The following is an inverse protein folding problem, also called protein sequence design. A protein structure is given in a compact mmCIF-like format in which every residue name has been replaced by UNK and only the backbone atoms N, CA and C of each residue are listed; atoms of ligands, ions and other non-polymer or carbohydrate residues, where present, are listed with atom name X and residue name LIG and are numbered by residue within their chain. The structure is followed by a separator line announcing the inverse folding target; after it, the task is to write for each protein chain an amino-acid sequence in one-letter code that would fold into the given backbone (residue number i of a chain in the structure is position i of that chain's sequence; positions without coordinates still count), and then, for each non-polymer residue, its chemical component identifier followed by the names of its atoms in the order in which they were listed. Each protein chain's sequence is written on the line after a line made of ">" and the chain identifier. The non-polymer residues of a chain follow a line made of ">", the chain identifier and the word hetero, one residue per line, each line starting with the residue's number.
data_IF_959571116445
#
_entry.id   IF_959571116445
#
_cell.length_a   1.000
_cell.length_b   1.000
_cell.length_c   1.000
_cell.angle_alpha   90.00
_cell.angle_beta   90.00
_cell.angle_gamma   90.00
#
_symmetry.space_group_name_H-M   'P 1'
#
loop_
_entity.id
_entity.type
_entity.pdbx_description
1 polymer ?
#
# COMPACT_ATOMS: atom_id res chain seq x y z
N UNK A 1 -9.31 6.07 2.69
CA UNK A 1 -8.17 6.19 2.21
C UNK A 1 -7.80 4.72 1.70
N UNK A 2 -6.96 4.96 0.40
CA UNK A 2 -6.40 3.34 -0.58
C UNK A 2 -5.34 3.24 0.58
N UNK A 3 -5.67 1.92 0.81
CA UNK A 3 -4.56 0.88 1.63
C UNK A 3 -2.91 1.01 1.15
N UNK A 4 -2.00 2.49 1.35
CA UNK A 4 -0.87 2.12 1.10
C UNK A 4 -0.33 1.03 1.81
N UNK A 5 0.62 -0.29 0.29
CA UNK A 5 0.78 -0.97 0.68
C UNK A 5 2.38 -1.13 0.68
N UNK A 6 2.39 -1.54 2.13
CA UNK A 6 3.71 -1.82 2.69
C UNK A 6 4.93 -2.46 2.06
N UNK A 7 5.99 -1.76 1.10
CA UNK A 7 6.66 -2.34 0.48
C UNK A 7 8.39 -2.91 0.83
N UNK A 8 8.46 -2.39 2.12
CA UNK A 8 9.70 -2.45 2.93
C UNK A 8 9.74 -1.99 4.48
N UNK A 9 10.45 -2.61 5.02
CA UNK A 9 10.65 -2.20 6.81
C UNK A 9 12.37 -2.16 7.11
N UNK A 10 12.56 -1.64 8.29
CA UNK A 10 13.85 -1.10 8.02
C UNK A 10 13.93 -1.52 9.60
N UNK A 11 14.58 -1.38 10.42
CA UNK A 11 15.37 -1.09 11.84
C UNK A 11 16.88 -1.50 12.14
N UNK A 12 17.21 -0.44 12.58
CA UNK A 12 18.19 0.07 13.20
C UNK A 12 18.51 0.32 14.69
N UNK A 13 19.70 0.22 15.55
CA UNK A 13 19.99 0.54 17.19
C UNK A 13 21.50 0.49 16.72
N UNK A 14 21.62 2.34 17.36
CA UNK A 14 22.83 2.82 17.57
C UNK A 14 22.85 2.84 18.90
N UNK A 15 24.24 2.99 19.39
CA UNK A 15 25.44 3.00 20.45
C UNK A 15 25.40 4.59 20.59
N UNK A 16 24.87 5.18 21.81
CA UNK A 16 24.97 6.50 21.96
C UNK A 16 26.25 6.06 22.33
N UNK A 17 27.41 6.06 22.89
CA UNK A 17 28.83 6.29 23.17
C UNK A 17 29.71 5.78 22.00
N UNK A 18 29.36 4.93 21.18
CA UNK A 18 30.03 4.98 20.12
C UNK A 18 29.56 6.45 18.55
N UNK A 19 28.50 6.59 18.79
CA UNK A 19 27.81 7.95 18.29
C UNK A 19 28.82 8.88 18.98
N UNK A 20 28.90 9.20 20.57
CA UNK A 20 29.98 10.07 20.71
C UNK A 20 31.33 9.93 20.49
N UNK A 21 31.57 8.88 20.70
CA UNK A 21 33.44 8.37 20.49
C UNK A 21 33.49 8.60 19.01
N UNK A 22 32.57 8.45 18.27
CA UNK A 22 32.79 8.91 16.50
C UNK A 22 32.49 10.26 15.85
N UNK A 23 31.79 11.39 16.70
CA UNK A 23 32.03 12.25 16.18
C UNK A 23 32.69 13.53 17.00
N UNK A 24 33.49 13.10 18.44
CA UNK A 24 34.53 13.44 18.93
C UNK A 24 35.86 12.92 18.16
N UNK A 25 36.13 11.62 17.68
CA UNK A 25 37.40 11.21 16.80
C UNK A 25 37.38 12.44 15.50
N UNK A 26 36.09 12.48 14.79
CA UNK A 26 35.76 13.32 13.65
C UNK A 26 34.68 14.50 13.52
N UNK A 27 35.25 14.87 14.07
CA UNK A 27 34.15 16.63 14.37
C UNK A 27 33.09 16.52 13.01
N UNK A 28 34.04 16.30 12.00
CA UNK A 28 33.56 16.83 10.63
C UNK A 28 32.70 15.81 10.04
N UNK A 29 32.28 14.65 10.62
CA UNK A 29 31.51 13.51 10.45
C UNK A 29 29.95 13.79 9.87
N UNK A 30 29.53 14.89 11.26
CA UNK A 30 28.24 15.31 11.20
C UNK A 30 28.06 15.84 9.96
N UNK A 31 28.62 16.85 9.38
CA UNK A 31 28.31 17.52 7.80
C UNK A 31 28.77 16.28 7.03
N UNK A 32 28.69 15.39 7.31
CA UNK A 32 28.51 13.96 6.44
C UNK A 32 27.66 12.99 6.28
N UNK A 33 26.79 13.17 7.39
CA UNK A 33 26.01 12.31 8.13
C UNK A 33 24.70 13.10 8.16
N UNK A 34 24.65 14.00 8.54
CA UNK A 34 23.55 15.04 8.81
C UNK A 34 23.03 16.15 7.49
N UNK A 35 21.53 16.53 7.50
CA UNK A 35 21.65 17.73 6.98
C UNK A 35 21.98 18.75 7.61
N UNK A 36 21.45 20.34 6.95
CA UNK A 36 21.63 21.39 7.96
C UNK A 36 20.71 21.32 8.72
N UNK A 37 19.05 21.23 8.54
CA UNK A 37 18.41 21.10 9.68
C UNK A 37 18.42 20.06 10.92
N UNK A 38 19.19 19.09 10.77
CA UNK A 38 19.46 18.45 11.33
C UNK A 38 20.55 18.54 12.66
N UNK A 39 21.03 19.29 11.67
CA UNK A 39 22.55 19.66 12.74
C UNK A 39 22.04 21.06 14.01
N UNK A 40 21.12 21.73 13.23
CA UNK A 40 20.98 23.14 13.67
C UNK A 40 19.85 22.35 14.70
N UNK A 41 18.93 21.76 14.84
CA UNK A 41 17.83 20.89 15.80
C UNK A 41 18.58 20.19 16.59
N UNK A 42 19.83 19.05 16.42
CA UNK A 42 20.61 18.29 17.66
C UNK A 42 21.40 19.51 18.19
N UNK A 43 22.41 20.21 17.83
CA UNK A 43 22.69 21.90 18.52
C UNK A 43 21.61 22.41 19.29
N UNK A 44 20.82 22.47 19.27
CA UNK A 44 20.04 23.45 20.32
C UNK A 44 20.14 22.89 21.78
N UNK A 45 20.69 21.48 21.78
CA UNK A 45 20.83 20.73 23.50
C UNK A 45 22.42 20.99 23.44
N UNK A 46 22.51 21.00 24.84
CA UNK A 46 23.94 21.20 25.55
C UNK A 46 24.80 19.41 25.00
N UNK A 47 24.24 18.48 25.32
CA UNK A 47 24.45 17.00 24.47
C UNK A 47 23.75 16.89 23.59
N UNK A 48 23.98 17.10 22.66
CA UNK A 48 23.56 16.70 20.95
C UNK A 48 23.58 15.55 20.56
N UNK A 49 24.50 14.52 21.04
CA UNK A 49 25.26 13.32 20.85
C UNK A 49 23.74 12.36 20.65
N UNK A 50 23.05 11.89 21.51
CA UNK A 50 21.71 11.25 21.81
C UNK A 50 20.51 11.64 20.78
N UNK A 51 20.60 12.77 20.01
CA UNK A 51 19.91 13.33 18.83
C UNK A 51 20.75 13.37 17.36
N UNK A 52 22.07 13.10 17.36
CA UNK A 52 22.39 12.61 16.34
C UNK A 52 22.68 10.85 15.98
N UNK A 53 22.86 10.27 17.36
CA UNK A 53 22.47 8.78 17.18
C UNK A 53 20.83 8.45 16.52
N UNK A 54 19.76 9.03 17.32
CA UNK A 54 18.19 8.66 17.17
C UNK A 54 18.45 9.03 15.31
N UNK A 55 18.98 10.23 15.17
CA UNK A 55 18.82 10.21 13.47
C UNK A 55 19.38 9.66 12.69
N UNK A 56 20.80 8.85 12.90
CA UNK A 56 21.59 8.18 12.21
C UNK A 56 21.02 6.77 12.21
N UNK A 57 20.19 5.88 13.25
CA UNK A 57 19.74 4.90 13.65
C UNK A 57 18.34 5.13 12.27
N UNK A 58 17.98 6.18 12.42
CA UNK A 58 16.43 6.25 11.39
C UNK A 58 16.85 6.45 10.38
N UNK A 59 18.01 6.94 10.07
CA UNK A 59 18.71 7.13 8.20
C UNK A 59 18.73 5.34 8.25
N UNK A 60 19.53 4.84 8.72
CA UNK A 60 20.19 2.95 8.46
C UNK A 60 18.73 2.37 8.49
N UNK A 61 17.98 3.00 9.08
CA UNK A 61 16.49 2.44 9.13
C UNK A 61 15.50 2.26 7.97
N UNK A 62 15.68 3.87 7.19
CA UNK A 62 15.61 4.02 5.56
C UNK A 62 15.90 3.32 4.90
N UNK A 63 17.60 3.46 4.95
CA UNK A 63 18.32 2.25 4.05
C UNK A 63 17.91 1.18 4.05
N UNK A 64 17.78 0.65 5.12
CA UNK A 64 17.10 -1.33 5.20
C UNK A 64 15.66 -1.01 4.59
N UNK A 65 15.04 -0.83 4.96
CA UNK A 65 13.55 -0.57 4.02
C UNK A 65 13.64 -0.58 2.63
N UNK A 66 14.32 0.48 2.14
CA UNK A 66 14.92 0.34 0.75
C UNK A 66 15.34 -0.56 -0.19
N UNK A 67 16.17 -1.84 0.68
CA UNK A 67 16.48 -3.12 0.46
C UNK A 67 18.10 -2.61 -0.04
N UNK A 68 18.67 -1.12 0.78
CA UNK A 68 20.09 -1.14 0.33
C UNK A 68 21.06 -1.08 1.47
N UNK A 69 22.28 -1.46 1.20
CA UNK A 69 23.22 -1.34 2.14
C UNK A 69 23.81 0.19 2.06
N UNK A 70 24.68 0.41 3.30
CA UNK A 70 25.06 2.03 3.38
C UNK A 70 25.90 2.31 2.42
N UNK A 71 25.93 3.59 2.24
CA UNK A 71 26.61 4.50 1.45
C UNK A 71 26.44 4.30 -0.12
N UNK A 72 25.11 3.69 -0.61
CA UNK A 72 24.61 3.91 -2.30
C UNK A 72 24.62 5.59 -2.31
N UNK A 73 23.95 6.45 -1.80
CA UNK A 73 24.32 7.68 -1.49
C UNK A 73 24.61 8.55 -0.33
N UNK A 74 24.61 9.51 -0.52
CA UNK A 74 25.30 10.42 1.09
C UNK A 74 23.99 10.44 2.04
N UNK A 75 24.00 9.79 3.16
CA UNK A 75 23.69 9.94 4.28
C UNK A 75 22.14 11.45 4.90
N UNK A 76 23.21 12.12 4.00
CA UNK A 76 22.70 13.64 4.59
C UNK A 76 21.52 14.06 3.15
N UNK A 77 21.27 12.95 2.36
CA UNK A 77 19.74 13.04 1.84
C UNK A 77 19.03 12.61 2.14
N UNK A 78 18.81 11.45 3.48
CA UNK A 78 18.11 11.70 4.07
C UNK A 78 17.71 12.11 4.99
N UNK A 79 16.66 12.79 5.16
CA UNK A 79 16.36 14.09 6.33
C UNK A 79 14.96 13.63 7.13
N UNK A 80 15.71 13.64 8.79
CA UNK A 80 14.68 13.15 9.45
C UNK A 80 13.70 14.90 10.50
N UNK A 81 12.72 14.57 9.39
CA UNK A 81 11.80 15.85 9.81
C UNK A 81 10.59 15.72 10.84
N UNK A 82 10.26 17.01 11.46
CA UNK A 82 8.82 16.29 11.75
C UNK A 82 7.70 17.04 10.92
N UNK A 83 7.12 15.92 11.05
CA UNK A 83 5.65 16.18 10.15
C UNK A 83 4.30 16.96 11.12
N UNK A 84 3.88 18.17 10.29
CA UNK A 84 2.57 18.78 11.12
C UNK A 84 1.85 18.40 12.02
N UNK A 85 1.78 17.35 12.28
CA UNK A 85 1.08 16.43 12.84
C UNK A 85 2.05 15.91 14.72
N UNK A 86 3.23 16.90 14.05
CA UNK A 86 4.40 16.77 15.19
C UNK A 86 5.11 15.48 15.31
N UNK A 87 4.70 14.32 14.86
CA UNK A 87 5.49 13.19 14.37
C UNK A 87 6.69 12.94 13.65
N UNK A 88 7.92 12.06 14.40
CA UNK A 88 9.00 12.07 12.87
C UNK A 88 8.90 11.79 11.43
N UNK A 89 9.35 12.00 10.66
CA UNK A 89 8.82 11.45 8.83
C UNK A 89 10.21 11.41 8.26
N UNK A 90 9.95 11.36 7.01
CA UNK A 90 11.40 11.05 6.30
C UNK A 90 11.35 12.40 4.69
N UNK A 91 11.77 13.12 4.94
CA UNK A 91 12.29 13.85 3.50
C UNK A 91 13.30 13.34 3.04
N UNK A 92 13.55 13.15 1.89
CA UNK A 92 14.07 12.39 0.63
C UNK A 92 14.58 13.23 -0.28
N UNK A 93 16.16 13.36 -0.77
CA UNK A 93 16.44 14.34 -2.02
C UNK A 93 17.17 13.65 -2.54
N UNK A 94 17.61 14.30 -3.52
CA UNK A 94 18.61 14.26 -4.92
C UNK A 94 18.35 12.57 -4.68
N UNK A 95 19.13 11.71 -4.97
CA UNK A 95 19.76 10.50 -5.28
C UNK A 95 19.20 9.12 -4.36
N UNK A 96 19.15 9.64 -2.90
CA UNK A 96 17.76 8.75 -2.09
C UNK A 96 16.46 8.96 -2.78
N UNK A 97 16.05 10.24 -3.52
CA UNK A 97 14.83 10.57 -3.86
C UNK A 97 14.66 9.86 -4.82
N UNK A 98 15.27 9.67 -6.15
CA UNK A 98 15.26 9.03 -6.90
C UNK A 98 15.33 7.69 -7.16
N UNK A 99 16.32 6.56 -6.40
CA UNK A 99 16.52 5.89 -5.74
C UNK A 99 14.93 5.25 -4.98
N UNK A 100 14.42 5.95 -4.09
CA UNK A 100 12.93 5.72 -3.73
C UNK A 100 12.02 5.12 -4.57
N UNK A 101 11.97 6.14 -5.78
CA UNK A 101 10.65 6.26 -6.60
C UNK A 101 10.90 5.31 -7.71
N UNK A 102 12.24 5.10 -7.83
CA UNK A 102 12.16 3.64 -8.55
C UNK A 102 11.99 2.16 -8.13
N UNK A 103 11.85 2.21 -6.60
CA UNK A 103 11.16 1.30 -5.71
C UNK A 103 9.86 1.43 -5.40
N UNK A 104 9.72 2.12 -6.15
CA UNK A 104 7.58 2.44 -5.82
C UNK A 104 7.41 3.16 -4.85
N UNK A 105 8.16 3.62 -3.93
CA UNK A 105 8.04 4.63 -2.53
C UNK A 105 7.65 5.77 -2.81
N UNK A 106 6.32 5.62 -1.73
CA UNK A 106 5.62 6.99 -2.26
C UNK A 106 5.29 7.52 -0.81
N UNK A 107 5.64 6.86 0.51
CA UNK A 107 5.74 7.68 1.79
C UNK A 107 6.00 6.90 2.50
N UNK A 108 6.44 7.30 3.89
CA UNK A 108 7.28 6.68 4.74
C UNK A 108 6.35 6.74 6.02
N UNK A 109 6.57 5.78 7.43
CA UNK A 109 6.34 5.88 8.45
C UNK A 109 7.82 5.89 9.26
N UNK A 110 7.48 6.34 10.63
CA UNK A 110 8.68 6.40 11.29
C UNK A 110 9.02 6.68 12.80
N UNK A 111 9.48 5.74 13.23
CA UNK A 111 9.49 5.97 14.64
C UNK A 111 10.69 5.92 15.74
N UNK A 112 11.09 6.33 16.28
CA UNK A 112 12.23 7.08 16.83
C UNK A 112 11.67 6.22 18.48
N UNK A 113 13.03 5.71 19.14
CA UNK A 113 12.93 5.49 20.19
C UNK A 113 14.77 6.01 20.61
N UNK A 114 15.06 6.62 22.10
CA UNK A 114 16.35 6.41 22.82
C UNK A 114 16.58 6.83 23.92
N UNK A 115 17.53 6.28 24.24
CA UNK A 115 17.86 6.15 25.95
C UNK A 115 19.59 6.84 26.44
N UNK A 116 19.88 6.87 26.86
CA UNK A 116 21.38 7.75 27.70
C UNK A 116 22.18 6.81 26.95
N UNK A 117 21.75 5.42 26.70
CA UNK A 117 22.81 4.27 26.07
C UNK A 117 22.71 4.21 24.62
N UNK A 118 21.45 4.20 24.42
CA UNK A 118 20.98 3.77 22.62
C UNK A 118 20.04 4.66 22.22
N UNK A 119 19.80 4.40 21.11
CA UNK A 119 18.96 5.03 19.94
C UNK A 119 18.54 4.07 18.91
N UNK A 120 17.31 3.32 18.93
CA UNK A 120 16.53 3.18 18.14
C UNK A 120 15.46 3.69 16.69
N UNK A 121 15.36 3.35 15.34
CA UNK A 121 14.46 3.81 15.10
C UNK A 121 13.85 2.69 13.87
N UNK A 122 12.32 3.09 13.40
CA UNK A 122 12.04 1.87 12.55
C UNK A 122 11.26 2.45 11.41
N UNK A 123 11.64 2.37 10.04
CA UNK A 123 10.93 2.94 9.31
C UNK A 123 10.32 1.92 8.12
N UNK A 124 8.84 2.38 8.25
CA UNK A 124 8.29 1.67 7.19
C UNK A 124 8.04 2.52 5.81
N UNK A 125 8.26 2.06 4.92
CA UNK A 125 8.48 2.25 3.14
C UNK A 125 7.04 2.16 2.80
N UNK A 126 6.24 2.81 2.61
CA UNK A 126 4.79 3.15 2.02
C UNK A 126 5.17 3.05 0.61
N UNK A 127 4.00 2.19 -0.86
CA UNK A 127 3.85 2.34 -1.91
C UNK A 127 3.40 3.47 -2.43
N UNK A 128 3.86 3.95 -3.36
CA UNK A 128 2.67 4.89 -4.12
C UNK A 128 1.83 3.97 -5.11
N UNK A 129 0.49 3.96 -4.70
CA UNK A 129 -1.09 3.59 -5.43
C UNK A 129 -0.54 4.85 -6.68
N UNK A 130 -0.21 4.79 -7.81
CA UNK A 130 -0.04 5.61 -8.76
C UNK A 130 -0.94 6.15 -9.62
N UNK A 131 -1.62 5.05 -9.62
CA UNK A 131 -3.35 4.78 -9.65
C UNK A 131 -4.10 3.73 -8.81
N UNK A 132 -5.47 4.20 -9.26
CA UNK A 132 -6.26 2.56 -8.71
C UNK A 132 -7.30 2.40 -9.77
N UNK A 133 -7.56 1.07 -10.30
CA UNK A 133 -8.83 0.62 -10.92
C UNK A 133 -9.55 0.30 -10.08
N UNK A 134 -10.70 1.42 -10.54
CA UNK A 134 -12.24 0.57 -10.17
C UNK A 134 -13.07 0.61 -11.08
N UNK A 135 -13.35 -0.40 -11.54
CA UNK A 135 -14.64 -0.68 -12.17
C UNK A 135 -16.18 -0.01 -11.62
N UNK A 136 -16.55 0.18 -12.67
CA UNK A 136 -18.03 0.61 -12.46
C UNK A 136 -18.74 -0.32 -13.27
N UNK A 137 -19.76 -0.92 -12.64
CA UNK A 137 -20.79 -2.07 -13.32
C UNK A 137 -22.30 -0.81 -13.30
N UNK A 138 -22.59 -0.92 -14.39
CA UNK A 138 -24.00 -0.57 -15.40
C UNK A 138 -25.10 -1.88 -15.16
N UNK A 139 -25.70 -1.45 -13.87
CA UNK A 139 -26.33 -2.68 -13.45
C UNK A 139 -28.14 -1.99 -14.18
N UNK A 140 -28.73 -3.02 -14.90
CA UNK A 140 -30.28 -3.50 -14.84
C UNK A 140 -31.11 -3.14 -13.78
N UNK A 141 -30.67 -3.91 -12.82
CA UNK A 141 -30.65 -4.23 -11.04
C UNK A 141 -29.92 -3.95 -10.14
N UNK A 142 -29.11 -2.88 -9.95
CA UNK A 142 -28.80 -2.15 -9.08
C UNK A 142 -28.64 -2.99 -7.88
N UNK A 143 -29.99 -3.09 -7.23
CA UNK A 143 -30.33 -3.96 -5.77
C UNK A 143 -29.61 -5.39 -6.48
N UNK A 144 -30.02 -5.93 -7.23
CA UNK A 144 -29.86 -7.31 -7.50
C UNK A 144 -28.03 -7.43 -8.00
N UNK A 145 -27.41 -6.97 -8.43
CA UNK A 145 -26.51 -6.66 -8.15
C UNK A 145 -25.21 -6.56 -7.13
N UNK A 146 -26.13 -5.29 -6.57
CA UNK A 146 -25.04 -5.02 -5.35
C UNK A 146 -25.19 -6.48 -4.50
N UNK A 147 -26.09 -7.04 -4.13
CA UNK A 147 -26.38 -8.49 -2.98
C UNK A 147 -25.79 -9.31 -3.83
N UNK A 148 -25.66 -9.76 -4.87
CA UNK A 148 -24.83 -10.34 -5.62
C UNK A 148 -23.46 -10.63 -5.52
N UNK A 149 -22.81 -9.18 -5.39
CA UNK A 149 -21.08 -8.88 -5.32
C UNK A 149 -20.95 -8.96 -3.58
N UNK A 150 -22.12 -8.78 -2.95
CA UNK A 150 -21.78 -8.76 -1.18
C UNK A 150 -22.41 -10.52 -0.64
N UNK A 151 -23.19 -10.95 -1.12
CA UNK A 151 -23.68 -12.33 -0.38
C UNK A 151 -22.85 -13.52 -1.58
N UNK A 152 -22.43 -13.35 -2.48
CA UNK A 152 -21.65 -14.39 -3.27
C UNK A 152 -20.12 -14.22 -3.20
N UNK A 153 -19.87 -12.79 -3.84
CA UNK A 153 -18.63 -12.50 -3.19
C UNK A 153 -17.60 -12.19 -2.11
N UNK A 154 -18.62 -12.20 -1.19
CA UNK A 154 -17.59 -11.67 -0.08
C UNK A 154 -17.65 -9.40 0.09
N UNK A 155 -18.08 -8.83 -1.13
CA UNK A 155 -17.86 -7.37 -1.08
C UNK A 155 -19.04 -7.17 0.20
N UNK A 156 -18.20 -5.80 0.82
CA UNK A 156 -19.11 -5.25 1.63
C UNK A 156 -19.00 -3.90 1.10
N UNK A 157 -20.37 -3.30 1.35
CA UNK A 157 -20.34 -1.92 0.70
C UNK A 157 -19.79 -0.86 1.92
N UNK A 158 -19.36 -0.14 1.19
CA UNK A 158 -18.66 1.52 1.97
C UNK A 158 -19.22 2.67 1.67
N UNK A 159 -19.70 2.75 0.72
CA UNK A 159 -20.59 4.00 0.44
C UNK A 159 -21.60 3.82 -0.36
N UNK A 160 -22.70 4.39 -0.67
CA UNK A 160 -24.03 4.74 -1.31
C UNK A 160 -24.38 5.60 -1.48
N UNK A 161 -24.45 6.76 -2.51
CA UNK A 161 -24.45 7.70 -2.67
C UNK A 161 -24.83 8.18 -4.16
N UNK A 162 -25.62 9.03 -4.20
CA UNK A 162 -25.99 9.43 -6.12
C UNK A 162 -26.48 8.36 -6.77
N UNK A 163 -27.18 7.71 -6.43
CA UNK A 163 -27.29 6.33 -7.51
C UNK A 163 -25.81 5.10 -7.24
N UNK A 164 -25.10 5.33 -6.62
CA UNK A 164 -24.29 4.74 -7.35
C UNK A 164 -23.35 3.95 -6.19
N UNK A 165 -23.90 2.44 -5.93
CA UNK A 165 -23.10 1.69 -4.61
C UNK A 165 -21.69 1.56 -4.81
N UNK A 166 -20.79 1.97 -3.93
CA UNK A 166 -19.16 1.07 -3.56
C UNK A 166 -18.75 -0.10 -2.64
N UNK A 167 -18.60 -0.73 -3.24
CA UNK A 167 -18.04 -2.26 -2.71
C UNK A 167 -16.42 -2.44 -2.69
N UNK A 168 -16.26 -3.43 -1.84
CA UNK A 168 -14.50 -3.21 -1.47
C UNK A 168 -14.19 -4.50 -1.18
N UNK A 169 -13.50 -5.26 -1.60
CA UNK A 169 -13.05 -6.63 -1.52
C UNK A 169 -11.24 -6.67 -0.71
N UNK A 170 -10.87 -6.43 0.41
CA UNK A 170 -10.11 -6.28 1.13
C UNK A 170 -9.06 -5.20 -0.16
N UNK A 171 -8.65 -4.94 -0.86
CA UNK A 171 -8.20 -4.19 -1.38
C UNK A 171 -8.68 -3.35 -3.00
N UNK A 172 -9.44 -4.05 -3.52
CA UNK A 172 -10.07 -3.95 -4.70
C UNK A 172 -11.64 -3.50 -4.51
N UNK A 173 -11.79 -2.44 -4.83
CA UNK A 173 -13.19 -1.38 -5.24
C UNK A 173 -13.83 -1.94 -6.48
N UNK A 174 -15.26 -2.03 -6.14
CA UNK A 174 -16.22 -1.73 -7.32
C UNK A 174 -17.43 -0.45 -7.14
N UNK A 175 -17.47 -0.24 -8.08
CA UNK A 175 -18.56 0.46 -8.14
C UNK A 175 -19.75 -0.23 -9.01
N UNK A 176 -21.12 0.06 -8.74
CA UNK A 176 -22.31 -0.38 -9.25
C UNK A 176 -23.22 0.73 -9.51
N UNK A 177 -23.72 0.96 -10.36
CA UNK A 177 -25.01 2.53 -10.80
C UNK A 177 -26.07 1.59 -11.39
N UNK A 178 -27.21 2.20 -11.35
CA UNK A 178 -28.38 2.15 -12.47
C UNK A 178 -28.03 2.57 -13.59
N UNK A 179 -28.35 1.16 -14.74
CA UNK A 179 -28.09 2.16 -16.13
C UNK A 179 -29.61 3.22 -16.56
N UNK A 180 -29.01 4.35 -16.82
CA UNK A 180 -29.31 5.26 -17.02
C UNK A 180 -30.79 5.30 -18.45
N UNK A 181 -31.97 5.53 -18.24
CA UNK A 181 -32.91 5.67 -19.21
C UNK A 181 -32.61 6.61 -20.11
N UNK A 182 -31.79 7.46 -20.09
CA UNK A 182 -31.69 8.59 -21.40
C UNK A 182 -30.18 8.72 -21.97
N UNK A 183 -29.65 7.83 -21.69
CA UNK A 183 -28.71 6.82 -22.84
C UNK A 183 -29.11 6.03 -23.77
N UNK A 184 -29.86 7.32 -24.95
CA UNK A 184 -30.68 7.03 -26.11
C UNK A 184 -29.36 6.31 -27.00
N UNK A 185 -28.61 5.17 -27.22
CA UNK A 185 -28.42 4.53 -28.06
C UNK A 185 -27.76 3.19 -27.50
N UNK A 186 -28.37 1.90 -27.67
CA UNK A 186 -27.89 0.64 -27.11
C UNK A 186 -26.65 0.64 -25.95
N UNK A 187 -26.92 1.02 -24.50
CA UNK A 187 -26.70 0.37 -23.48
C UNK A 187 -26.37 -1.12 -24.50
N UNK A 188 -25.65 -2.24 -23.72
CA UNK A 188 -24.81 -3.24 -24.35
C UNK A 188 -25.99 -4.53 -23.96
N UNK A 189 -26.79 -4.96 -24.70
CA UNK A 189 -28.31 -5.64 -24.66
C UNK A 189 -27.65 -6.89 -23.51
N UNK A 190 -28.17 -7.56 -22.85
CA UNK A 190 -27.80 -8.29 -21.90
C UNK A 190 -27.09 -9.66 -22.57
N UNK A 191 -25.48 -9.60 -22.13
CA UNK A 191 -24.70 -10.46 -22.29
C UNK A 191 -23.46 -9.54 -23.73
N UNK A 192 -23.60 -8.45 -24.27
CA UNK A 192 -22.96 -7.75 -24.71
C UNK A 192 -21.69 -6.83 -24.18
N UNK A 193 -21.54 -6.86 -22.67
CA UNK A 193 -20.74 -6.85 -22.34
C UNK A 193 -19.66 -8.33 -21.97
N UNK A 194 -20.66 -9.39 -22.17
CA UNK A 194 -19.79 -10.40 -21.44
C UNK A 194 -18.61 -11.25 -22.96
N UNK A 195 -18.52 -10.20 -23.81
CA UNK A 195 -17.06 -11.01 -25.12
C UNK A 195 -16.05 -10.36 -24.99
N UNK A 196 -15.82 -9.22 -24.55
CA UNK A 196 -14.62 -8.70 -24.35
C UNK A 196 -13.79 -8.72 -23.01
N UNK A 197 -14.63 -7.87 -21.97
CA UNK A 197 -14.38 -8.16 -20.88
C UNK A 197 -14.21 -8.77 -19.42
N UNK A 198 -13.63 -9.94 -18.51
CA UNK A 198 -13.43 -10.46 -17.76
C UNK A 198 -12.94 -10.06 -17.05
N UNK A 199 -13.78 -10.00 -15.60
CA UNK A 199 -13.14 -9.61 -14.17
C UNK A 199 -12.49 -10.91 -13.34
N UNK A 200 -11.38 -10.59 -13.01
CA UNK A 200 -10.44 -12.04 -12.26
C UNK A 200 -10.48 -11.33 -10.78
N UNK A 201 -11.09 -12.17 -10.15
CA UNK A 201 -10.33 -12.11 -8.28
C UNK A 201 -9.77 -13.05 -7.80
N UNK A 202 -8.31 -12.54 -7.51
CA UNK A 202 -7.76 -13.07 -7.06
C UNK A 202 -7.71 -13.03 -5.39
N UNK A 203 -8.06 -14.79 -4.94
CA UNK A 203 -8.56 -14.59 -3.21
C UNK A 203 -7.17 -15.00 -2.73
N UNK A 204 -6.80 -15.53 -1.70
CA UNK A 204 -5.89 -16.27 -0.71
C UNK A 204 -7.17 -18.03 -0.72
N UNK A 205 -8.39 -18.01 -0.78
CA UNK A 205 -8.66 -19.27 -0.49
C UNK A 205 -9.32 -19.45 -1.41
N UNK A 206 -9.56 -20.07 -2.23
CA UNK A 206 -10.59 -20.00 -3.62
C UNK A 206 -11.85 -21.19 -3.43
N UNK A 207 -11.68 -22.22 -2.45
CA UNK A 207 -12.42 -23.42 -1.65
C UNK A 207 -13.81 -23.08 -0.88
N UNK A 208 -13.06 -21.34 0.10
CA UNK A 208 -14.15 -20.64 0.72
C UNK A 208 -14.94 -19.58 0.06
N UNK A 209 -14.57 -19.14 -1.06
CA UNK A 209 -14.66 -18.31 -2.05
C UNK A 209 -15.96 -19.09 -2.66
N UNK A 210 -16.06 -20.54 -3.28
CA UNK A 210 -16.63 -21.15 -3.87
C UNK A 210 -18.20 -21.68 -3.18
N UNK A 211 -17.48 -21.99 -2.01
CA UNK A 211 -18.62 -22.57 -0.82
C UNK A 211 -19.70 -21.52 -0.85
N UNK A 212 -19.62 -20.04 -0.66
CA UNK A 212 -19.96 -18.49 -0.59
C UNK A 212 -20.82 -18.98 -1.66
N UNK A 213 -20.71 -18.96 -2.52
CA UNK A 213 -21.11 -18.69 -4.06
C UNK A 213 -22.23 -19.81 -4.48
N UNK A 214 -21.46 -21.35 -4.10
CA UNK A 214 -22.41 -22.53 -3.58
C UNK A 214 -23.87 -22.12 -2.83
N UNK A 215 -23.88 -21.75 -1.90
CA UNK A 215 -24.88 -21.21 -0.90
C UNK A 215 -26.09 -20.31 -1.78
N UNK A 216 -25.64 -19.31 -2.13
CA UNK A 216 -26.35 -18.10 -3.01
C UNK A 216 -26.80 -18.34 -4.37
N UNK A 217 -25.88 -19.47 -5.27
CA UNK A 217 -26.21 -19.63 -6.24
C UNK A 217 -26.85 -21.23 -6.98
N UNK A 218 -27.66 -21.23 -7.64
CA UNK A 218 -28.31 -22.82 -8.15
C UNK A 218 -27.24 -23.78 -8.70
N UNK A 219 -26.10 -22.45 -9.10
CA UNK A 219 -25.08 -23.60 -9.94
C UNK A 219 -24.08 -22.54 -9.83
N UNK A 220 -22.48 -23.65 -9.57
CA UNK A 220 -21.34 -22.86 -9.58
C UNK A 220 -20.30 -23.43 -10.04
N UNK A 221 -19.80 -23.23 -11.59
CA UNK A 221 -18.96 -24.00 -12.16
C UNK A 221 -17.77 -24.71 -10.91
N UNK A 222 -17.44 -25.96 -11.19
CA UNK A 222 -16.63 -26.58 -10.65
C UNK A 222 -14.99 -26.03 -10.10
N UNK A 223 -14.34 -26.18 -9.23
CA UNK A 223 -12.99 -25.68 -9.30
C UNK A 223 -12.05 -26.60 -10.01
N UNK A 224 -11.40 -25.69 -11.14
CA UNK A 224 -10.30 -26.86 -12.06
C UNK A 224 -9.07 -26.14 -11.51
N UNK A 225 -8.16 -26.55 -11.60
CA UNK A 225 -6.36 -26.39 -11.95
C UNK A 225 -6.25 -26.17 -13.07
N UNK A 226 -5.76 -24.58 -13.17
CA UNK A 226 -5.43 -24.31 -14.71
C UNK A 226 -4.19 -24.83 -14.93
N UNK A 227 -3.37 -24.44 -16.18
CA UNK A 227 -2.02 -24.69 -16.84
C UNK A 227 -1.05 -23.95 -15.95
N UNK A 228 -1.35 -23.09 -15.44
CA UNK A 228 -0.21 -22.10 -14.85
C UNK A 228 0.05 -22.96 -13.08
N UNK A 229 -1.43 -23.65 -12.61
CA UNK A 229 -1.44 -24.37 -11.43
C UNK A 229 -2.03 -24.05 -10.34
N UNK A 230 -2.33 -22.77 -10.47
CA UNK A 230 -3.60 -22.12 -10.08
C UNK A 230 -5.01 -22.71 -9.97
N UNK A 231 -5.71 -22.90 -8.80
CA UNK A 231 -7.36 -23.25 -8.78
C UNK A 231 -8.10 -21.64 -9.35
N UNK A 232 -8.99 -22.20 -9.93
CA UNK A 232 -10.32 -21.28 -10.31
C UNK A 232 -11.32 -21.77 -10.48
N UNK A 233 -12.96 -20.96 -10.33
CA UNK A 233 -14.59 -21.04 -10.90
C UNK A 233 -14.54 -19.99 -11.39
N UNK A 234 -14.98 -20.13 -12.26
CA UNK A 234 -15.63 -19.05 -13.38
C UNK A 234 -17.54 -19.26 -12.82
N UNK A 235 -17.89 -17.43 -13.19
CA UNK A 235 -19.48 -17.25 -12.60
C UNK A 235 -19.77 -16.28 -13.43
N UNK A 236 -21.05 -16.27 -13.46
CA UNK A 236 -21.84 -15.11 -14.33
C UNK A 236 -22.29 -14.19 -13.34
N UNK A 237 -22.19 -12.99 -12.85
CA UNK A 237 -22.88 -12.09 -12.90
C UNK A 237 -24.14 -11.62 -13.15
N UNK A 238 -25.08 -11.17 -12.32
CA UNK A 238 -26.62 -10.41 -13.00
C UNK A 238 -26.53 -9.89 -14.03
N UNK A 239 -25.77 -8.94 -14.38
CA UNK A 239 -25.85 -8.43 -15.60
C UNK A 239 -24.88 -9.14 -17.03
N UNK A 240 -24.20 -10.30 -16.65
CA UNK A 240 -23.89 -10.95 -17.63
C UNK A 240 -22.28 -10.78 -18.06
N UNK A 241 -21.77 -10.24 -17.01
CA UNK A 241 -20.39 -10.01 -16.35
C UNK A 241 -19.74 -11.39 -16.04
N UNK A 242 -18.69 -12.05 -16.82
CA UNK A 242 -17.76 -13.33 -16.48
C UNK A 242 -16.92 -12.77 -15.24
N UNK A 243 -17.18 -13.68 -14.35
CA UNK A 243 -16.01 -13.28 -13.32
C UNK A 243 -15.60 -14.65 -13.15
N UNK A 244 -14.19 -14.58 -12.86
CA UNK A 244 -12.77 -15.56 -12.53
C UNK A 244 -12.64 -15.52 -11.14
N UNK A 245 -12.74 -16.37 -10.07
CA UNK A 245 -12.23 -16.42 -9.18
C UNK A 245 -11.35 -17.35 -8.78
N UNK A 246 -10.05 -16.79 -8.47
CA UNK A 246 -8.98 -18.08 -8.35
C UNK A 246 -7.79 -17.15 -7.43
N UNK A 247 -7.21 -18.49 -7.12
CA UNK A 247 -5.85 -18.45 -6.67
C UNK A 247 -4.67 -17.37 -6.84
N UNK A 248 -4.18 -16.76 -5.81
CA UNK A 248 -3.14 -15.61 -5.38
C UNK A 248 -1.80 -16.75 -6.16
N UNK A 249 -0.75 -16.20 -6.48
CA UNK A 249 0.12 -16.44 -7.05
C UNK A 249 1.29 -16.41 -5.67
#
# INVERSE_FOLDING_TARGET
>A
MSAAAVVGVGVDLVSVDRMRTALYRTPRLRYRLFSPAERDYCDQRNDPVERYAVRFAAKEAVMKAMGLGLWRFPLREIEVVRAESGEPSVTLHAKALACARERGIGGWRLTLAHSDSSAQAIAVALGRSGASLRPELCAEDRGRTVRFYEDVLGFVRIADADGRARLRLDTVELGVRAADSSEGRAGPRRGELGGNLELVIEVDDVVLAHERAARHLRSVEQIEVRADGLEAFDLIDPDGVRVRVMSRR
#
